data_IF_593382769980
#
_entry.id   IF_593382769980
#
_cell.length_a   1.000
_cell.length_b   1.000
_cell.length_c   1.000
_cell.angle_alpha   90.00
_cell.angle_beta   90.00
_cell.angle_gamma   90.00
#
_symmetry.space_group_name_H-M   'P 1'
#
loop_
_entity.id
_entity.type
_entity.pdbx_description
1 polymer ?
#
# COMPACT_ATOMS: atom_id res chain seq x y z
N UNK A 1 -2.28 -48.37 -11.62
CA UNK A 1 -2.62 -48.65 -10.28
C UNK A 1 -1.95 -48.17 -8.90
N UNK A 2 -1.08 -48.46 -8.44
CA UNK A 2 -0.18 -47.86 -6.96
C UNK A 2 -0.37 -46.05 -6.99
N UNK A 3 -0.47 -45.16 -8.21
CA UNK A 3 -0.72 -44.23 -8.52
C UNK A 3 -1.87 -43.37 -8.18
N UNK A 4 -3.02 -44.31 -8.51
CA UNK A 4 -4.37 -44.00 -8.11
C UNK A 4 -4.67 -43.82 -6.69
N UNK A 5 -4.43 -45.45 -6.31
CA UNK A 5 -4.53 -45.30 -4.34
C UNK A 5 -3.89 -44.62 -3.81
N UNK A 6 -2.23 -43.88 -4.50
CA UNK A 6 -1.82 -42.52 -3.32
C UNK A 6 -2.55 -41.02 -3.64
N UNK A 7 -2.87 -40.71 -4.94
CA UNK A 7 -3.90 -40.02 -5.26
C UNK A 7 -4.91 -40.09 -4.01
N UNK A 8 -6.13 -41.73 -4.16
CA UNK A 8 -7.43 -41.73 -3.31
C UNK A 8 -6.74 -41.11 -1.64
N UNK A 9 -5.34 -41.69 -1.53
CA UNK A 9 -5.10 -41.39 0.13
C UNK A 9 -5.20 -40.01 0.49
N UNK A 10 -4.32 -39.14 -0.52
CA UNK A 10 -4.24 -37.88 -0.84
C UNK A 10 -5.44 -37.06 -0.39
N UNK A 11 -6.12 -37.53 -1.45
CA UNK A 11 -8.13 -36.92 -1.18
C UNK A 11 -8.56 -36.94 -0.37
N UNK A 12 -8.51 -38.79 0.72
CA UNK A 12 -9.41 -38.68 1.64
C UNK A 12 -8.27 -38.28 2.99
N UNK A 13 -7.00 -37.46 2.94
CA UNK A 13 -6.36 -37.02 3.67
C UNK A 13 -7.02 -35.91 3.75
N UNK A 14 -6.51 -35.39 3.03
CA UNK A 14 -7.38 -33.68 2.38
C UNK A 14 -9.00 -33.75 3.37
N UNK A 15 -10.02 -34.65 2.49
CA UNK A 15 -11.34 -34.34 2.80
C UNK A 15 -10.54 -34.59 4.85
N UNK A 16 -10.89 -35.24 5.12
CA UNK A 16 -10.70 -35.84 6.59
C UNK A 16 -10.16 -34.46 7.26
N UNK A 17 -9.23 -33.78 6.88
CA UNK A 17 -8.49 -32.66 7.47
C UNK A 17 -9.73 -31.70 7.34
N UNK A 18 -10.18 -31.18 6.28
CA UNK A 18 -11.73 -30.43 6.31
C UNK A 18 -12.60 -30.59 6.90
N UNK A 19 -13.38 -32.37 7.19
CA UNK A 19 -14.35 -32.17 7.71
C UNK A 19 -14.34 -32.60 9.56
N UNK A 20 -13.38 -32.86 10.19
CA UNK A 20 -12.68 -32.69 11.35
C UNK A 20 -14.06 -31.95 12.23
N UNK A 21 -14.80 -31.88 12.30
CA UNK A 21 -15.78 -31.15 13.42
C UNK A 21 -14.86 -31.57 14.63
N UNK A 22 -14.51 -30.61 15.55
CA UNK A 22 -14.13 -30.75 16.68
C UNK A 22 -14.82 -31.51 17.60
N UNK A 23 -14.64 -32.75 18.31
CA UNK A 23 -15.10 -33.30 19.24
C UNK A 23 -14.37 -32.97 20.26
N UNK A 24 -14.49 -32.41 20.67
CA UNK A 24 -13.93 -31.25 22.36
C UNK A 24 -14.02 -32.23 23.36
N UNK A 25 -13.18 -33.59 24.08
CA UNK A 25 -12.77 -33.80 25.12
C UNK A 25 -12.38 -32.23 26.04
N UNK A 26 -12.32 -32.48 27.73
CA UNK A 26 -12.48 -31.45 28.01
C UNK A 26 -11.06 -30.48 28.55
N UNK A 27 -9.98 -31.45 28.55
CA UNK A 27 -8.68 -31.40 28.31
C UNK A 27 -7.93 -31.16 27.14
N UNK A 28 -8.84 -31.64 25.75
CA UNK A 28 -8.23 -31.48 24.48
C UNK A 28 -8.69 -30.00 23.92
N UNK A 29 -9.90 -29.57 24.32
CA UNK A 29 -10.29 -28.32 23.83
C UNK A 29 -8.70 -27.28 24.84
N UNK A 30 -8.84 -27.20 26.23
CA UNK A 30 -7.28 -26.41 26.76
C UNK A 30 -6.52 -26.70 25.82
N UNK A 31 -5.43 -27.76 25.14
CA UNK A 31 -4.52 -27.96 24.61
C UNK A 31 -4.83 -27.43 23.19
N UNK A 32 -5.39 -27.16 22.88
CA UNK A 32 -5.88 -26.95 21.59
C UNK A 32 -5.78 -25.44 21.43
N UNK A 33 -6.78 -24.89 22.26
CA UNK A 33 -6.83 -23.12 23.00
C UNK A 33 -5.01 -22.43 22.82
N UNK A 34 -4.74 -23.57 23.65
CA UNK A 34 -3.09 -23.23 23.91
C UNK A 34 -2.28 -22.87 22.23
N UNK A 35 -2.34 -23.99 21.64
CA UNK A 35 -1.86 -24.09 20.57
C UNK A 35 -1.99 -22.90 19.21
N UNK A 36 -3.33 -22.71 19.33
CA UNK A 36 -4.13 -22.05 18.28
C UNK A 36 -3.93 -20.25 18.93
N UNK A 37 -3.35 -19.95 20.13
CA UNK A 37 -3.01 -18.92 20.78
C UNK A 37 -1.37 -18.26 20.18
N UNK A 38 -1.19 -19.54 20.42
CA UNK A 38 0.25 -19.68 20.42
C UNK A 38 1.14 -18.81 18.53
N UNK A 39 -0.22 -20.37 17.62
CA UNK A 39 0.11 -19.73 16.27
C UNK A 39 -0.41 -18.15 16.01
N UNK A 40 -1.94 -17.78 16.93
CA UNK A 40 -1.84 -16.18 16.24
C UNK A 40 -1.13 -15.28 16.70
N UNK A 41 -0.29 -15.19 18.23
CA UNK A 41 0.60 -14.51 18.61
C UNK A 41 1.63 -14.29 17.07
N UNK A 42 2.15 -16.00 17.06
CA UNK A 42 3.40 -15.87 15.85
C UNK A 42 2.83 -15.00 14.83
N UNK A 43 1.84 -15.38 14.09
CA UNK A 43 0.93 -14.06 13.48
C UNK A 43 0.92 -12.79 13.35
N UNK A 44 0.89 -12.48 14.31
CA UNK A 44 0.52 -11.24 15.05
C UNK A 44 2.29 -10.60 14.72
N UNK A 45 3.14 -11.54 14.93
CA UNK A 45 4.57 -10.81 15.56
C UNK A 45 4.83 -10.75 13.70
N UNK A 46 4.71 -11.74 12.96
CA UNK A 46 4.93 -11.71 11.63
C UNK A 46 4.44 -11.19 11.10
N UNK A 47 3.04 -10.30 10.90
CA UNK A 47 2.23 -9.37 9.99
C UNK A 47 2.57 -7.79 10.68
N UNK A 48 3.58 -7.48 12.02
CA UNK A 48 3.65 -6.21 12.24
C UNK A 48 5.41 -6.24 11.29
N UNK A 49 6.10 -7.29 11.81
CA UNK A 49 7.27 -7.24 11.13
C UNK A 49 7.21 -6.77 9.53
N UNK A 50 6.25 -7.78 8.43
CA UNK A 50 5.97 -7.61 7.30
C UNK A 50 5.60 -6.67 6.77
N UNK A 51 4.85 -5.83 7.80
CA UNK A 51 3.94 -4.24 7.81
C UNK A 51 5.63 -3.57 7.85
N UNK A 52 5.94 -3.53 8.55
CA UNK A 52 6.85 -2.44 9.26
C UNK A 52 8.10 -2.26 8.25
N UNK A 53 9.04 -3.50 7.94
CA UNK A 53 10.13 -3.98 7.41
C UNK A 53 9.92 -3.72 6.03
N UNK A 54 8.81 -3.91 5.73
CA UNK A 54 9.04 -4.61 4.11
C UNK A 54 7.99 -3.92 3.24
N UNK A 55 6.50 -4.17 3.68
CA UNK A 55 5.52 -3.61 3.13
C UNK A 55 5.27 -2.02 2.50
N UNK A 56 5.17 -1.74 3.71
CA UNK A 56 4.99 0.08 4.13
C UNK A 56 5.78 0.73 3.75
N UNK A 57 6.92 0.42 3.91
CA UNK A 57 8.36 1.69 3.40
C UNK A 57 8.76 1.68 1.93
N UNK A 58 8.18 0.18 1.55
CA UNK A 58 8.07 0.85 0.26
C UNK A 58 7.23 1.29 -1.05
N UNK A 59 5.84 1.00 -0.16
CA UNK A 59 4.66 1.67 -0.74
C UNK A 59 4.37 3.10 -0.56
N UNK A 60 5.17 3.46 0.46
CA UNK A 60 5.65 4.77 1.08
C UNK A 60 6.62 5.71 0.24
N UNK A 61 8.10 4.94 -0.20
CA UNK A 61 8.68 5.60 -1.54
C UNK A 61 8.02 5.62 -2.44
N UNK A 62 7.11 4.74 -3.20
CA UNK A 62 6.54 4.69 -3.89
C UNK A 62 5.17 6.00 -4.26
N UNK A 63 4.89 6.27 -2.75
CA UNK A 63 4.08 7.29 -2.86
C UNK A 63 4.39 8.93 -2.48
N UNK A 64 5.65 8.65 -2.35
CA UNK A 64 6.37 10.13 -2.05
C UNK A 64 6.33 10.54 -3.61
N UNK A 65 6.55 9.92 -4.57
CA UNK A 65 6.69 10.00 -5.94
C UNK A 65 5.85 11.11 -6.44
N UNK A 66 4.49 10.62 -5.77
CA UNK A 66 3.14 11.38 -6.30
C UNK A 66 2.48 12.71 -5.69
N UNK A 67 2.28 14.03 -6.10
CA UNK A 67 2.30 14.89 -5.21
C UNK A 67 0.25 14.36 -4.67
N UNK A 68 -0.79 13.42 -5.31
CA UNK A 68 -1.98 13.26 -5.05
C UNK A 68 -1.96 12.26 -4.59
N UNK A 69 -1.08 11.45 -4.11
CA UNK A 69 -0.86 10.49 -3.21
C UNK A 69 -1.11 10.87 -1.70
N UNK A 70 -2.00 10.32 -0.91
CA UNK A 70 -1.90 10.60 0.38
C UNK A 70 -2.66 8.91 1.04
N UNK A 71 -1.38 8.89 2.61
CA UNK A 71 -2.09 7.58 3.16
C UNK A 71 -3.44 7.47 3.96
N UNK A 72 -3.69 6.23 3.66
CA UNK A 72 -5.00 5.90 4.52
C UNK A 72 -4.64 6.22 6.30
N UNK A 73 -5.63 6.69 7.12
CA UNK A 73 -4.99 6.86 8.20
C UNK A 73 -5.96 5.54 8.66
N UNK A 74 -5.79 5.23 10.19
CA UNK A 74 -6.41 4.25 11.32
C UNK A 74 -6.88 3.02 10.77
N UNK A 75 -6.22 2.72 10.05
CA UNK A 75 -6.37 0.77 9.11
C UNK A 75 -5.63 -0.22 10.51
N UNK A 76 -6.32 -1.02 10.06
CA UNK A 76 -5.65 -2.31 11.10
C UNK A 76 -4.58 -3.15 11.03
N UNK A 77 -3.93 -3.40 12.09
CA UNK A 77 -1.94 -2.90 12.23
C UNK A 77 -1.19 -4.17 11.00
N UNK A 78 -2.39 -5.39 10.25
CA UNK A 78 -2.31 -5.95 9.09
C UNK A 78 -2.56 -5.40 7.68
N UNK A 79 -2.77 -3.89 7.23
CA UNK A 79 -3.05 -3.40 6.33
C UNK A 79 -2.80 -1.91 6.39
N UNK A 80 -2.08 -1.94 4.89
CA UNK A 80 -1.67 -0.40 4.39
C UNK A 80 -1.93 0.18 3.46
N UNK A 81 -2.62 1.01 3.32
CA UNK A 81 -3.14 1.46 1.66
C UNK A 81 -2.52 2.89 1.52
N UNK A 82 -2.81 3.24 0.24
CA UNK A 82 -2.32 4.61 -0.19
C UNK A 82 -3.35 4.73 -1.63
N UNK A 83 -3.92 6.07 -1.29
CA UNK A 83 -4.73 6.94 -2.13
C UNK A 83 -4.21 7.89 -3.26
N UNK A 84 -4.28 7.65 -4.75
CA UNK A 84 -3.73 8.57 -5.45
C UNK A 84 -4.88 9.01 -5.93
N UNK A 85 -5.26 10.36 -5.37
CA UNK A 85 -6.39 11.50 -5.99
C UNK A 85 -6.54 11.90 -6.99
N UNK A 86 -7.69 11.95 -7.64
CA UNK A 86 -7.81 12.52 -9.24
C UNK A 86 -6.99 13.58 -9.26
N UNK A 87 -5.80 14.15 -10.29
CA UNK A 87 -5.74 15.64 -10.86
C UNK A 87 -5.38 15.68 -12.41
N UNK A 88 -5.04 16.25 -12.38
CA UNK A 88 -5.15 16.92 -14.52
C UNK A 88 -3.92 16.01 -14.84
N UNK A 89 -2.91 15.86 -14.20
CA UNK A 89 -2.29 14.76 -14.95
C UNK A 89 -2.63 13.33 -15.10
N UNK A 90 -3.34 12.38 -13.70
CA UNK A 90 -4.22 11.78 -13.41
C UNK A 90 -5.29 11.49 -13.26
N UNK A 91 -5.83 11.65 -14.36
CA UNK A 91 -7.11 12.09 -14.14
C UNK A 91 -8.19 10.62 -13.95
N UNK A 92 -7.83 10.06 -12.98
CA UNK A 92 -8.14 8.92 -12.31
C UNK A 92 -8.54 8.69 -10.59
N UNK A 93 -9.05 8.62 -9.90
CA UNK A 93 -8.24 7.83 -8.43
C UNK A 93 -7.84 6.64 -8.31
N UNK A 94 -7.07 6.33 -7.59
CA UNK A 94 -6.82 5.15 -7.54
C UNK A 94 -6.65 4.44 -5.73
N UNK A 95 -6.77 3.66 -5.52
CA UNK A 95 -6.60 3.01 -4.47
C UNK A 95 -5.17 1.74 -4.64
N UNK A 96 -4.00 1.67 -3.75
CA UNK A 96 -3.54 0.51 -3.87
C UNK A 96 -3.39 -0.04 -2.29
N UNK A 97 -2.99 -1.02 -1.57
CA UNK A 97 -3.54 -1.32 -0.52
C UNK A 97 -2.78 -2.59 -0.70
N UNK A 98 -1.71 -3.21 0.40
CA UNK A 98 -1.93 -4.69 0.94
C UNK A 98 -2.73 -4.91 2.36
N UNK A 99 -2.90 -6.01 2.36
CA UNK A 99 -3.41 -6.75 3.87
C UNK A 99 -2.57 -8.16 4.06
N UNK A 100 -2.14 -8.47 5.62
CA UNK A 100 -1.63 -9.56 5.74
C UNK A 100 -2.77 -10.72 6.22
N UNK A 101 -3.25 -11.38 6.00
CA UNK A 101 -4.12 -11.83 6.39
C UNK A 101 -3.94 -13.86 6.32
N UNK A 102 -4.64 -14.98 6.68
CA UNK A 102 -4.26 -15.99 7.41
C UNK A 102 -5.50 -17.01 6.68
N UNK A 103 -5.45 -18.54 7.23
CA UNK A 103 -6.27 -19.02 6.94
C UNK A 103 -7.06 -18.87 8.82
N UNK A 104 -8.27 -20.44 8.32
CA UNK A 104 -8.79 -20.17 9.83
C UNK A 104 -8.11 -21.29 10.72
N UNK A 105 -7.35 -21.73 10.58
CA UNK A 105 -6.36 -22.31 11.52
C UNK A 105 -5.05 -21.77 11.96
N UNK A 106 -4.69 -20.49 11.36
CA UNK A 106 -3.53 -19.96 11.15
C UNK A 106 -2.01 -21.23 11.02
N UNK A 107 -1.99 -21.64 9.74
CA UNK A 107 -1.65 -22.65 9.34
C UNK A 107 -0.46 -21.43 7.93
N UNK A 108 -1.80 -20.49 7.45
CA UNK A 108 -0.78 -20.17 6.30
C UNK A 108 -1.00 -18.67 6.78
N UNK A 109 0.01 -17.86 5.92
CA UNK A 109 0.45 -16.28 5.93
C UNK A 109 0.07 -15.81 4.63
N UNK A 110 -1.09 -15.04 4.32
CA UNK A 110 -1.31 -14.61 2.67
C UNK A 110 -1.11 -12.93 2.68
N UNK A 111 -0.11 -12.54 2.05
CA UNK A 111 -0.23 -11.12 1.89
C UNK A 111 -1.05 -10.99 0.22
N UNK A 112 -2.04 -10.49 0.65
CA UNK A 112 -2.59 -9.28 -0.01
C UNK A 112 -2.24 -8.48 -1.12
N UNK A 113 -2.75 -8.18 -2.39
CA UNK A 113 -2.66 -7.00 -2.93
C UNK A 113 -3.69 -6.53 -3.25
N UNK A 114 -4.17 -5.81 -2.97
CA UNK A 114 -5.59 -4.85 -4.10
C UNK A 114 -5.53 -3.68 -4.53
N UNK A 115 -5.82 -3.50 -6.03
CA UNK A 115 -5.60 -1.96 -6.51
C UNK A 115 -6.82 -1.71 -7.03
N UNK A 116 -7.64 -0.92 -7.39
CA UNK A 116 -8.81 -0.16 -7.28
C UNK A 116 -8.76 1.62 -7.61
N UNK A 117 -8.99 0.97 -9.42
CA UNK A 117 -9.15 2.74 -10.12
C UNK A 117 -10.01 2.94 -10.65
N UNK A 118 -10.58 4.04 -10.58
CA UNK A 118 -12.24 4.79 -11.06
C UNK A 118 -11.76 6.19 -11.48
N UNK A 119 -12.22 6.35 -12.84
CA UNK A 119 -12.78 5.64 -13.56
C UNK A 119 -11.71 4.57 -14.11
N UNK A 120 -12.06 3.31 -14.64
CA UNK A 120 -11.31 2.83 -15.56
C UNK A 120 -10.75 3.08 -17.03
N UNK A 121 -9.67 3.24 -17.24
CA UNK A 121 -8.93 3.60 -18.61
C UNK A 121 -8.33 2.81 -19.25
N UNK A 122 -7.79 1.51 -18.26
CA UNK A 122 -6.69 0.65 -18.44
C UNK A 122 -6.68 -0.41 -17.88
N UNK A 123 -5.95 -1.45 -18.53
CA UNK A 123 -6.08 -2.66 -17.52
C UNK A 123 -4.99 -2.81 -16.58
N UNK A 124 -5.42 -2.78 -15.92
CA UNK A 124 -4.68 -2.60 -13.78
C UNK A 124 -5.38 -4.09 -13.94
N UNK A 125 -3.79 -4.51 -13.04
CA UNK A 125 -3.85 -6.03 -11.92
C UNK A 125 -4.81 -5.39 -10.48
N UNK A 126 -5.96 -5.86 -10.39
CA UNK A 126 -6.78 -5.27 -9.19
C UNK A 126 -6.70 -6.43 -8.22
N UNK A 127 -6.15 -7.29 -8.14
CA UNK A 127 -5.71 -8.45 -6.92
C UNK A 127 -4.91 -9.40 -7.51
N UNK A 128 -4.26 -9.53 -6.43
CA UNK A 128 -3.39 -10.67 -6.23
C UNK A 128 -2.51 -11.29 -4.65
N UNK A 129 -2.27 -11.85 -4.56
CA UNK A 129 -1.90 -13.04 -3.54
C UNK A 129 -0.42 -13.32 -3.45
N UNK A 130 0.04 -13.27 -1.98
CA UNK A 130 1.26 -14.42 -1.71
C UNK A 130 1.07 -15.01 -1.04
N UNK A 131 1.07 -16.62 -0.62
CA UNK A 131 0.89 -17.28 0.73
C UNK A 131 2.28 -18.60 0.46
N UNK A 132 2.04 -18.60 2.12
CA UNK A 132 3.62 -19.15 2.56
C UNK A 132 2.74 -20.01 4.00
N UNK A 133 3.22 -21.26 4.26
CA UNK A 133 3.19 -21.70 5.70
C UNK A 133 3.86 -20.49 6.56
N UNK A 134 3.26 -20.78 7.91
CA UNK A 134 3.52 -19.65 8.97
C UNK A 134 4.87 -19.37 9.58
N UNK A 135 5.68 -21.10 9.38
CA UNK A 135 6.62 -20.85 9.54
C UNK A 135 7.68 -21.27 8.54
N UNK A 136 7.53 -20.42 7.26
CA UNK A 136 7.98 -20.60 6.04
C UNK A 136 8.42 -19.24 5.39
N UNK A 137 7.93 -18.11 6.40
CA UNK A 137 7.63 -17.26 5.74
C UNK A 137 9.17 -16.26 5.45
N UNK A 138 9.39 -16.14 3.95
CA UNK A 138 10.72 -15.43 3.88
C UNK A 138 10.63 -13.97 3.42
N UNK A 139 11.23 -12.94 4.18
CA UNK A 139 11.04 -11.45 3.41
C UNK A 139 11.66 -10.81 2.46
N UNK A 140 12.65 -11.62 2.32
CA UNK A 140 13.01 -11.57 0.71
C UNK A 140 12.15 -11.41 0.06
N UNK A 141 11.38 -12.98 -0.32
CA UNK A 141 10.83 -13.14 -0.94
C UNK A 141 9.15 -12.30 -1.56
N UNK A 142 8.62 -12.07 -0.07
CA UNK A 142 7.86 -10.96 0.12
C UNK A 142 8.03 -9.81 -0.39
N UNK A 143 9.54 -9.09 0.28
CA UNK A 143 9.94 -7.94 -0.51
C UNK A 143 10.08 -8.08 -2.24
N UNK A 144 10.48 -8.76 -2.97
CA UNK A 144 10.44 -9.44 -4.54
C UNK A 144 9.08 -9.02 -5.18
N UNK A 145 8.59 -9.47 -4.45
CA UNK A 145 7.17 -9.65 -4.66
C UNK A 145 6.39 -8.38 -4.52
N UNK A 146 6.32 -7.42 -3.63
CA UNK A 146 5.58 -6.67 -3.25
C UNK A 146 6.23 -5.22 -4.54
N UNK A 147 7.52 -5.77 -4.39
CA UNK A 147 8.13 -4.52 -5.46
C UNK A 147 7.48 -4.33 -6.82
N UNK A 148 7.03 -6.17 -7.34
CA UNK A 148 7.05 -6.37 -8.60
C UNK A 148 5.43 -6.02 -8.72
N UNK A 149 4.93 -5.92 -7.55
CA UNK A 149 3.51 -5.48 -7.24
C UNK A 149 3.33 -4.04 -7.36
N UNK A 150 4.29 -3.37 -6.98
CA UNK A 150 4.32 -1.80 -6.96
C UNK A 150 4.75 -1.23 -8.48
N UNK A 151 5.70 -2.05 -9.32
CA UNK A 151 6.36 -2.04 -10.57
C UNK A 151 5.42 -1.60 -11.53
N UNK A 152 4.24 -3.05 -11.48
CA UNK A 152 3.45 -3.42 -12.23
C UNK A 152 1.87 -1.94 -12.31
N UNK A 153 2.18 -2.10 -10.86
CA UNK A 153 0.95 -0.19 -10.54
C UNK A 153 1.32 0.79 -11.71
N UNK A 154 2.45 0.90 -11.27
CA UNK A 154 3.24 2.14 -11.36
C UNK A 154 3.54 2.15 -13.00
N UNK A 155 3.78 0.87 -14.01
CA UNK A 155 3.70 1.13 -15.00
C UNK A 155 2.17 1.58 -15.62
N UNK A 156 1.14 0.72 -15.34
CA UNK A 156 0.20 1.00 -15.47
C UNK A 156 -0.43 2.45 -14.93
N UNK A 157 -0.26 2.74 -13.99
CA UNK A 157 -0.87 4.36 -13.89
C UNK A 157 -0.15 5.76 -14.27
N UNK A 158 1.45 4.94 -15.14
CA UNK A 158 1.73 5.82 -15.98
C UNK A 158 1.19 6.28 -17.54
N UNK A 159 0.53 4.87 -17.90
CA UNK A 159 0.07 5.15 -19.12
C UNK A 159 -1.54 5.59 -19.53
N UNK A 160 -1.99 6.20 -17.86
CA UNK A 160 -2.77 7.18 -18.31
C UNK A 160 -2.06 8.72 -18.01
N UNK A 161 -1.35 9.36 -17.54
CA UNK A 161 -0.59 10.17 -18.06
C UNK A 161 -0.75 11.09 -19.03
N UNK A 162 -1.59 11.85 -18.64
CA UNK A 162 -1.74 12.79 -20.03
C UNK A 162 -0.67 14.33 -20.39
N UNK A 163 0.45 13.99 -19.33
CA UNK A 163 1.45 15.26 -19.20
C UNK A 163 2.43 14.07 -20.01
N UNK A 164 3.77 15.13 -20.54
CA UNK A 164 5.20 14.56 -20.68
C UNK A 164 5.71 15.20 -19.80
N UNK A 165 6.93 14.18 -19.14
CA UNK A 165 8.13 13.81 -18.88
C UNK A 165 8.12 14.16 -17.24
N UNK A 166 8.26 13.18 -16.34
CA UNK A 166 8.33 13.43 -15.25
C UNK A 166 9.52 14.30 -14.78
N UNK A 167 9.99 15.29 -15.63
CA UNK A 167 10.77 16.45 -15.19
C UNK A 167 9.80 17.51 -14.84
N UNK A 168 9.55 18.13 -14.07
CA UNK A 168 9.80 19.72 -13.42
C UNK A 168 7.92 20.26 -14.13
N UNK A 169 7.52 20.00 -13.20
CA UNK A 169 6.41 21.49 -13.39
C UNK A 169 6.43 22.18 -12.61
N UNK A 170 7.60 23.23 -13.62
CA UNK A 170 7.87 24.11 -12.65
C UNK A 170 6.98 25.49 -12.22
N UNK A 171 6.96 25.37 -11.00
CA UNK A 171 5.68 26.81 -10.29
C UNK A 171 6.46 27.95 -9.58
N UNK A 172 6.22 29.03 -9.62
CA UNK A 172 6.94 30.09 -9.39
C UNK A 172 6.74 30.40 -7.93
N UNK A 173 7.57 30.71 -6.87
CA UNK A 173 7.41 30.81 -5.85
C UNK A 173 6.79 32.49 -5.46
N UNK A 174 5.61 32.49 -4.91
CA UNK A 174 5.15 33.68 -5.15
C UNK A 174 5.50 34.77 -3.98
N UNK A 175 6.82 34.55 -3.50
CA UNK A 175 7.65 35.36 -2.21
C UNK A 175 8.24 36.39 -3.40
N UNK A 176 9.43 35.20 -3.34
CA UNK A 176 10.71 35.74 -4.56
C UNK A 176 10.32 35.93 -6.12
N UNK A 177 9.60 34.93 -6.39
CA UNK A 177 9.42 34.67 -7.84
C UNK A 177 10.24 33.73 -8.29
N UNK A 178 10.90 33.07 -7.62
CA UNK A 178 12.08 32.13 -8.71
C UNK A 178 11.15 31.14 -8.80
N UNK A 179 11.65 30.13 -9.76
CA UNK A 179 11.00 29.13 -10.63
C UNK A 179 11.94 28.01 -10.04
N UNK A 180 10.56 27.23 -9.29
CA UNK A 180 11.04 26.07 -8.70
C UNK A 180 10.07 24.78 -9.19
N UNK A 181 10.72 23.68 -8.99
CA UNK A 181 10.16 22.70 -9.40
C UNK A 181 9.33 22.09 -7.81
N UNK A 182 8.21 21.82 -8.47
CA UNK A 182 6.84 21.26 -7.55
C UNK A 182 7.51 19.83 -7.07
N UNK A 183 8.78 19.01 -7.37
CA UNK A 183 9.08 17.87 -6.77
C UNK A 183 10.45 18.28 -6.21
N UNK A 184 10.80 19.14 -5.99
CA UNK A 184 12.09 19.79 -5.06
C UNK A 184 11.66 20.67 -4.60
N UNK A 185 10.16 21.31 -4.45
CA UNK A 185 9.77 22.35 -3.04
C UNK A 185 10.27 22.05 -1.69
N UNK A 186 10.94 22.62 -1.35
CA UNK A 186 11.92 22.19 0.09
C UNK A 186 10.40 22.16 1.31
N UNK A 187 9.56 23.17 0.69
CA UNK A 187 8.45 23.23 1.72
C UNK A 187 7.51 24.39 0.73
N UNK A 188 5.76 23.17 1.36
CA UNK A 188 4.90 23.52 0.75
C UNK A 188 3.78 24.45 1.60
N UNK A 189 2.53 25.20 1.74
CA UNK A 189 1.68 25.47 2.41
C UNK A 189 0.08 25.73 1.65
N UNK A 190 -0.53 25.57 1.87
CA UNK A 190 -2.45 25.50 1.52
C UNK A 190 -3.10 27.17 1.91
N UNK A 191 -3.23 27.37 1.01
CA UNK A 191 -3.92 29.24 1.20
C UNK A 191 -5.00 29.07 0.46
N UNK A 192 -6.11 28.88 0.86
CA UNK A 192 -7.88 28.83 0.56
C UNK A 192 -7.93 28.16 -0.28
N UNK A 193 -7.55 26.46 0.17
CA UNK A 193 -7.23 25.54 -0.57
C UNK A 193 -6.51 25.68 -1.90
N UNK A 194 -5.87 26.47 -1.97
CA UNK A 194 -4.71 26.15 -2.86
C UNK A 194 -3.21 26.14 -2.37
N UNK A 195 -2.49 25.21 -3.18
CA UNK A 195 -1.08 24.57 -2.70
C UNK A 195 0.05 25.69 -3.29
N UNK A 196 0.69 26.38 -2.39
CA UNK A 196 1.92 27.35 -2.85
C UNK A 196 3.36 26.44 -2.44
N UNK A 197 3.48 26.69 -3.42
CA UNK A 197 5.41 26.33 -2.88
C UNK A 197 6.57 27.18 -2.43
N UNK A 198 7.18 27.05 -1.72
CA UNK A 198 8.44 27.92 -1.76
C UNK A 198 9.73 27.79 -2.00
N UNK A 199 10.74 28.46 -2.27
CA UNK A 199 12.06 27.95 -2.27
C UNK A 199 13.02 27.61 -1.02
N UNK A 200 12.31 28.64 0.26
CA UNK A 200 13.02 28.22 1.56
C UNK A 200 12.06 28.52 2.52
N UNK A 201 12.38 28.03 3.55
CA UNK A 201 11.52 27.94 4.83
C UNK A 201 11.18 29.83 4.89
N UNK A 202 12.29 30.77 4.61
CA UNK A 202 12.11 31.83 5.07
C UNK A 202 11.04 32.54 3.91
N UNK A 203 10.62 31.91 2.72
CA UNK A 203 9.49 32.50 1.88
C UNK A 203 7.96 32.04 2.61
N UNK A 204 8.45 30.25 2.92
CA UNK A 204 6.99 29.59 3.62
C UNK A 204 6.58 30.67 4.46
N UNK A 205 7.48 31.23 5.72
CA UNK A 205 7.08 32.03 6.68
C UNK A 205 6.91 33.57 6.13
N UNK A 206 7.34 34.27 5.59
CA UNK A 206 6.89 35.49 5.03
C UNK A 206 5.75 35.35 4.39
N UNK A 207 5.50 34.15 3.67
CA UNK A 207 3.72 33.95 2.93
C UNK A 207 2.61 33.49 4.15
N UNK A 208 2.96 32.97 5.00
CA UNK A 208 2.32 32.54 6.28
C UNK A 208 1.76 33.58 6.68
N UNK A 209 2.79 34.97 7.23
CA UNK A 209 2.60 35.67 7.68
C UNK A 209 1.52 36.58 7.47
N UNK A 210 1.60 37.24 5.96
CA UNK A 210 0.63 38.14 5.02
C UNK A 210 0.57 37.36 4.04
N UNK A 211 -0.18 36.29 3.55
CA UNK A 211 -0.94 35.32 2.61
C UNK A 211 -1.35 36.70 1.29
N UNK A 212 -2.30 37.54 1.92
CA UNK A 212 -2.98 38.08 1.08
C UNK A 212 -2.15 39.38 0.14
N UNK A 213 -0.72 39.16 0.49
CA UNK A 213 -0.16 40.33 0.00
C UNK A 213 1.35 39.77 -1.30
N UNK A 214 0.39 38.26 -1.49
CA UNK A 214 1.35 37.41 -1.99
C UNK A 214 0.37 37.04 -3.38
N UNK A 215 -0.64 36.86 -3.31
CA UNK A 215 -1.71 36.22 -3.46
C UNK A 215 -2.40 37.00 -4.93
N UNK A 216 -2.05 38.50 -4.91
CA UNK A 216 -2.32 38.88 -5.99
C UNK A 216 -1.31 40.15 -6.41
N UNK A 217 -0.44 39.07 -7.53
CA UNK A 217 -0.20 40.16 -8.86
C UNK A 217 -0.07 38.89 -10.11
N UNK A 218 -1.23 39.07 -10.77
CA UNK A 218 -0.93 38.21 -12.46
C UNK A 218 -2.10 39.41 -13.27
N UNK A 219 -1.78 40.21 -13.55
CA UNK A 219 -2.33 41.18 -14.72
C UNK A 219 -1.38 40.50 -15.55
N UNK A 220 -2.40 40.04 -16.97
CA UNK A 220 -1.84 39.30 -17.81
C UNK A 220 -0.34 39.76 -18.38
#
# INVERSE_FOLDING_TARGET
MADLLEFAKQVKDQLTRVTREPHWESGEAERYMVEINARRERLAQITNRLMTTTIQPRLEILAEYFSNATRTRNEPSGCCSYWFGYCERFPTSTKVSYTVEHDVRFEKVIVRYDAVMMPVFIKLVEHDNLTFALDEVQDDLVATWVETKLLDFLDAYLRIDRGADFADEATTDPVCGMRISRSTAKVSDSYRGHPYFFCSGECQEAFAREPKAYVEVKTM
#
